data_IF_616524200832
#
_entry.id   IF_616524200832
#
_cell.length_a   1.000
_cell.length_b   1.000
_cell.length_c   1.000
_cell.angle_alpha   90.00
_cell.angle_beta   90.00
_cell.angle_gamma   90.00
#
_symmetry.space_group_name_H-M   'P 1'
#
loop_
_entity.id
_entity.type
_entity.pdbx_description
1 polymer ?
#
# COMPACT_ATOMS: atom_id res chain seq x y z
N UNK A 1 43.44 -36.32 16.86
CA UNK A 1 41.89 -37.39 16.08
C UNK A 1 40.90 -37.06 17.62
N UNK A 2 39.77 -36.56 16.72
CA UNK A 2 38.95 -35.81 15.82
C UNK A 2 38.03 -34.76 16.48
N UNK A 3 37.06 -34.24 15.57
CA UNK A 3 36.08 -33.23 15.35
C UNK A 3 35.00 -34.26 15.33
N UNK A 4 33.95 -33.63 16.21
CA UNK A 4 32.44 -34.03 15.70
C UNK A 4 31.48 -32.94 15.25
N UNK A 5 31.12 -32.83 13.71
CA UNK A 5 30.54 -31.34 13.57
C UNK A 5 28.85 -31.72 13.96
N UNK A 6 28.25 -30.63 14.34
CA UNK A 6 26.95 -30.10 13.68
C UNK A 6 25.68 -30.87 13.63
N UNK A 7 24.58 -30.51 14.02
CA UNK A 7 23.55 -30.62 13.72
C UNK A 7 22.82 -29.59 13.70
N UNK A 8 22.95 -28.68 12.80
CA UNK A 8 21.86 -27.63 12.55
C UNK A 8 20.47 -27.90 12.41
N UNK A 9 19.48 -27.38 12.88
CA UNK A 9 18.19 -27.46 12.21
C UNK A 9 17.91 -26.61 10.93
N UNK A 10 17.10 -27.54 11.06
CA UNK A 10 16.61 -27.03 9.38
C UNK A 10 16.24 -25.42 9.40
N UNK A 11 16.86 -24.10 8.48
CA UNK A 11 16.10 -22.74 8.73
C UNK A 11 14.92 -22.90 7.52
N UNK A 12 13.94 -22.29 8.32
CA UNK A 12 12.53 -22.02 7.48
C UNK A 12 13.03 -21.58 6.32
N UNK A 13 12.86 -22.20 4.69
CA UNK A 13 12.86 -21.00 3.47
C UNK A 13 12.04 -19.73 3.80
N UNK A 14 12.95 -19.02 3.23
CA UNK A 14 12.75 -17.06 3.34
C UNK A 14 12.01 -16.85 2.20
N UNK A 15 10.65 -16.82 2.53
CA UNK A 15 9.76 -16.13 1.21
C UNK A 15 10.20 -14.79 0.39
N UNK A 16 11.10 -14.71 -0.56
CA UNK A 16 11.35 -13.69 -0.80
C UNK A 16 10.61 -13.05 -1.85
N UNK A 17 9.46 -12.00 -1.74
CA UNK A 17 8.70 -11.06 -2.69
C UNK A 17 9.56 -10.16 -3.33
N UNK A 18 9.80 -10.03 -4.19
CA UNK A 18 10.12 -9.49 -4.80
C UNK A 18 9.58 -8.37 -5.85
N UNK A 19 9.05 -7.41 -5.36
CA UNK A 19 8.27 -6.02 -5.85
C UNK A 19 9.12 -5.05 -7.13
N UNK A 20 9.30 -4.84 -8.42
CA UNK A 20 10.05 -4.56 -9.27
C UNK A 20 8.55 -3.88 -10.21
N UNK A 21 8.72 -1.99 -10.09
CA UNK A 21 7.51 -1.33 -10.45
C UNK A 21 8.84 -0.53 -11.25
N UNK A 22 8.06 -0.83 -12.67
CA UNK A 22 8.71 0.66 -13.51
C UNK A 22 7.55 1.44 -13.83
N UNK A 23 7.98 2.72 -13.99
CA UNK A 23 6.73 3.88 -14.15
C UNK A 23 7.39 4.70 -15.30
N UNK A 24 6.68 4.53 -16.18
CA UNK A 24 6.76 5.88 -17.60
C UNK A 24 5.83 6.78 -18.01
N UNK A 25 5.96 7.59 -18.00
CA UNK A 25 5.21 9.10 -18.00
C UNK A 25 5.45 9.87 -19.55
N UNK A 26 4.94 10.25 -20.06
CA UNK A 26 4.56 10.55 -21.26
C UNK A 26 3.85 11.93 -21.24
N UNK A 27 4.01 13.14 -21.88
CA UNK A 27 2.96 14.24 -21.80
C UNK A 27 3.23 14.73 -23.12
N UNK A 28 1.93 14.81 -23.98
CA UNK A 28 1.43 15.49 -25.42
C UNK A 28 0.59 16.73 -25.13
N UNK A 29 1.18 17.68 -25.88
CA UNK A 29 0.26 19.17 -26.45
C UNK A 29 0.18 19.09 -27.33
N UNK A 30 -1.18 19.03 -27.85
CA UNK A 30 -1.41 19.19 -29.04
C UNK A 30 -3.06 20.60 -28.74
N UNK A 31 -2.80 21.35 -29.74
CA UNK A 31 -3.61 22.44 -29.43
C UNK A 31 -4.41 23.11 -28.89
N UNK A 32 -3.24 22.95 -27.35
CA UNK A 32 -3.85 23.48 -26.12
C UNK A 32 -4.49 22.59 -25.12
N UNK A 33 -4.86 21.16 -26.04
CA UNK A 33 -5.08 20.20 -24.83
C UNK A 33 -4.13 19.06 -24.38
N UNK A 34 -4.21 18.68 -22.75
CA UNK A 34 -2.63 18.44 -22.29
C UNK A 34 -3.12 17.05 -22.03
N UNK A 35 -2.23 16.00 -22.60
CA UNK A 35 -2.70 14.55 -22.37
C UNK A 35 -1.46 14.13 -22.04
N UNK A 36 -1.55 13.61 -20.60
CA UNK A 36 -0.48 12.75 -19.75
C UNK A 36 -0.58 11.45 -19.44
N UNK A 37 0.32 10.45 -20.39
CA UNK A 37 -0.22 8.81 -20.32
C UNK A 37 0.34 8.50 -18.88
N UNK A 38 0.40 7.84 -18.36
CA UNK A 38 1.39 7.34 -16.60
C UNK A 38 1.35 5.57 -17.11
N UNK A 39 2.14 4.78 -17.76
CA UNK A 39 2.07 3.44 -17.26
C UNK A 39 3.13 3.07 -16.49
N UNK A 40 2.72 2.10 -15.75
CA UNK A 40 2.84 1.68 -14.34
C UNK A 40 2.92 0.30 -14.66
N UNK A 41 4.29 -0.96 -14.82
CA UNK A 41 3.98 -2.05 -14.80
C UNK A 41 4.99 -2.65 -13.14
N UNK A 42 4.02 -3.36 -12.83
CA UNK A 42 4.42 -4.07 -11.70
C UNK A 42 4.75 -5.51 -12.26
N UNK A 43 5.97 -6.12 -11.51
CA UNK A 43 5.60 -7.86 -11.29
C UNK A 43 6.04 -7.83 -10.14
N UNK A 44 5.01 -9.10 -9.95
CA UNK A 44 4.98 -9.36 -8.43
C UNK A 44 5.66 -10.99 -8.89
N UNK A 45 6.79 -11.33 -8.04
CA UNK A 45 7.44 -12.74 -8.44
C UNK A 45 6.88 -12.91 -6.86
N UNK A 46 6.49 -14.77 -6.94
CA UNK A 46 6.04 -15.25 -5.86
C UNK A 46 6.69 -16.23 -6.12
N UNK A 47 8.11 -16.46 -5.16
CA UNK A 47 8.89 -17.69 -4.87
C UNK A 47 7.74 -19.13 -3.82
N UNK A 48 7.32 -19.86 -4.39
CA UNK A 48 6.78 -21.17 -3.24
C UNK A 48 8.47 -22.42 -3.49
N UNK A 49 8.61 -22.74 -2.00
CA UNK A 49 9.36 -23.82 -1.70
C UNK A 49 8.29 -24.74 -1.29
N UNK A 50 8.34 -25.97 -2.30
CA UNK A 50 7.72 -26.80 -1.89
C UNK A 50 8.03 -27.86 -0.78
N UNK A 51 7.47 -28.29 -0.14
CA UNK A 51 8.02 -29.05 0.86
C UNK A 51 8.27 -30.31 0.76
N UNK A 52 8.46 -30.73 0.11
CA UNK A 52 8.78 -32.83 -0.21
C UNK A 52 10.43 -32.56 -0.52
N UNK A 53 10.88 -33.10 0.62
CA UNK A 53 12.19 -33.10 0.77
C UNK A 53 13.27 -34.33 -0.34
N UNK A 54 13.34 -33.35 -1.73
CA UNK A 54 13.64 -33.63 -2.65
C UNK A 54 14.57 -32.42 -3.36
N UNK A 55 15.95 -32.10 -3.49
CA UNK A 55 16.39 -31.03 -3.83
C UNK A 55 15.99 -30.79 -5.50
N UNK A 56 15.56 -29.73 -6.17
CA UNK A 56 14.86 -30.15 -7.32
C UNK A 56 14.62 -28.61 -8.28
N UNK A 57 13.02 -28.45 -7.83
CA UNK A 57 12.60 -27.27 -8.59
C UNK A 57 12.44 -26.04 -7.73
N UNK A 58 12.61 -25.26 -8.12
CA UNK A 58 12.26 -24.01 -7.63
C UNK A 58 10.96 -23.18 -8.83
N UNK A 59 9.86 -22.88 -8.74
CA UNK A 59 8.52 -22.36 -9.19
C UNK A 59 8.85 -21.56 -8.85
N UNK A 60 9.38 -20.33 -10.41
CA UNK A 60 9.09 -18.66 -10.17
C UNK A 60 7.56 -18.55 -10.89
N UNK A 61 6.56 -18.19 -9.84
CA UNK A 61 5.62 -17.67 -10.65
C UNK A 61 5.59 -16.10 -10.70
N UNK A 62 5.32 -15.81 -11.92
CA UNK A 62 5.83 -14.16 -12.13
C UNK A 62 4.13 -13.59 -12.55
N UNK A 63 3.50 -12.54 -11.77
CA UNK A 63 2.28 -12.00 -12.65
C UNK A 63 2.91 -10.45 -12.55
N UNK A 64 2.68 -9.98 -13.93
CA UNK A 64 2.82 -9.21 -13.97
C UNK A 64 1.71 -8.36 -14.66
N UNK A 65 1.45 -7.19 -13.54
CA UNK A 65 0.16 -6.30 -13.79
C UNK A 65 0.68 -5.02 -14.25
N UNK A 66 0.08 -4.90 -15.64
CA UNK A 66 0.53 -3.37 -16.03
C UNK A 66 -0.75 -2.81 -15.75
N UNK A 67 -1.07 -1.63 -15.71
CA UNK A 67 -1.76 -0.07 -15.52
C UNK A 67 -1.21 0.96 -16.51
N UNK A 68 -2.10 1.39 -17.33
CA UNK A 68 -1.94 2.55 -18.30
C UNK A 68 -3.22 3.24 -17.88
N UNK A 69 -2.84 4.48 -17.37
CA UNK A 69 -3.64 6.03 -16.75
C UNK A 69 -3.51 6.64 -18.14
N UNK A 70 -4.71 7.44 -18.79
CA UNK A 70 -4.56 8.52 -19.82
C UNK A 70 -4.97 9.38 -19.20
N UNK A 71 -4.35 10.23 -18.55
CA UNK A 71 -5.60 11.84 -18.56
C UNK A 71 -5.45 12.68 -19.90
N UNK A 72 -6.70 13.16 -20.07
CA UNK A 72 -6.87 14.62 -21.15
C UNK A 72 -7.29 15.29 -20.33
N UNK A 73 -6.87 16.48 -20.20
CA UNK A 73 -7.61 18.16 -19.99
C UNK A 73 -7.07 18.94 -20.97
N UNK A 74 -8.83 19.31 -21.00
CA UNK A 74 -9.04 20.22 -22.62
C UNK A 74 -9.28 21.49 -21.60
N UNK A 75 -8.74 22.83 -21.90
CA UNK A 75 -9.33 23.66 -21.78
C UNK A 75 -10.27 24.61 -22.67
N UNK A 76 -11.64 24.97 -22.50
CA UNK A 76 -13.01 25.30 -22.85
C UNK A 76 -12.72 26.74 -23.12
N UNK A 77 -13.26 27.29 -24.44
CA UNK A 77 -12.99 28.55 -24.71
C UNK A 77 -13.76 29.74 -23.65
N UNK A 78 -14.60 29.21 -22.80
CA UNK A 78 -15.05 29.64 -21.30
C UNK A 78 -13.97 30.00 -19.91
N UNK A 79 -12.82 29.12 -20.13
CA UNK A 79 -12.25 29.13 -19.54
C UNK A 79 -12.35 27.97 -18.23
N UNK A 80 -13.49 26.85 -18.58
CA UNK A 80 -13.59 25.70 -18.29
C UNK A 80 -12.67 24.61 -18.26
N UNK A 81 -12.09 23.69 -17.02
CA UNK A 81 -11.91 22.37 -17.97
C UNK A 81 -12.25 21.41 -18.52
N UNK A 82 -12.32 20.77 -19.07
CA UNK A 82 -12.81 19.16 -19.01
C UNK A 82 -11.42 18.26 -19.13
N UNK A 83 -11.41 17.19 -18.50
CA UNK A 83 -10.93 16.36 -17.54
C UNK A 83 -11.47 15.11 -17.95
N UNK A 84 -10.63 13.96 -19.13
CA UNK A 84 -11.11 12.81 -19.20
C UNK A 84 -9.97 11.67 -19.03
N UNK A 85 -10.33 10.97 -18.33
CA UNK A 85 -9.46 10.06 -17.79
C UNK A 85 -9.79 8.52 -18.14
N UNK A 86 -8.69 7.88 -18.95
CA UNK A 86 -9.19 6.60 -19.29
C UNK A 86 -8.31 5.70 -18.45
N UNK A 87 -8.20 4.63 -17.95
CA UNK A 87 -7.37 3.13 -17.46
C UNK A 87 -8.04 2.03 -17.70
N UNK A 88 -6.56 1.43 -18.30
CA UNK A 88 -6.57 0.10 -18.75
C UNK A 88 -5.69 -0.35 -17.67
N UNK A 89 -6.20 -1.61 -17.03
CA UNK A 89 -5.36 -2.60 -16.83
C UNK A 89 -5.55 -3.89 -17.29
N UNK A 90 -4.34 -4.54 -17.67
CA UNK A 90 -3.89 -6.07 -18.00
C UNK A 90 -3.80 -6.22 -17.11
N UNK A 91 -4.10 -7.72 -16.53
CA UNK A 91 -3.38 -8.49 -15.83
C UNK A 91 -3.13 -9.58 -16.52
N UNK A 92 -1.99 -9.92 -17.27
CA UNK A 92 -1.49 -10.61 -18.14
C UNK A 92 -1.32 -12.22 -17.16
N UNK A 93 -2.25 -12.92 -18.20
CA UNK A 93 -2.20 -14.86 -17.73
C UNK A 93 -0.85 -15.04 -18.17
N UNK A 94 -0.27 -16.31 -17.35
CA UNK A 94 0.47 -17.30 -17.58
C UNK A 94 1.43 -17.26 -18.88
N UNK A 95 2.79 -17.23 -18.44
CA UNK A 95 3.57 -17.79 -19.35
C UNK A 95 4.78 -18.92 -18.75
N UNK A 96 5.00 -20.07 -18.64
CA UNK A 96 5.81 -20.91 -17.91
C UNK A 96 6.98 -20.73 -18.96
N UNK A 97 7.89 -20.77 -18.53
CA UNK A 97 9.33 -20.28 -19.74
C UNK A 97 9.83 -21.80 -18.67
N UNK A 98 9.75 -23.44 -19.39
CA UNK A 98 10.38 -23.85 -18.98
C UNK A 98 12.40 -23.85 -19.79
N UNK A 99 12.79 -24.09 -19.31
CA UNK A 99 14.73 -24.26 -19.57
C UNK A 99 14.66 -25.54 -20.08
N UNK A 100 14.92 -26.25 -21.46
CA UNK A 100 15.43 -27.77 -21.34
C UNK A 100 17.10 -27.17 -21.16
N UNK A 101 17.15 -28.77 -20.56
CA UNK A 101 18.66 -29.19 -21.01
C UNK A 101 19.11 -29.85 -21.77
N UNK A 102 20.55 -29.79 -21.96
CA UNK A 102 20.57 -30.00 -23.60
C UNK A 102 21.03 -31.81 -22.79
N UNK A 103 21.34 -32.55 -24.04
CA UNK A 103 21.65 -34.13 -24.23
C UNK A 103 20.58 -34.70 -25.26
N UNK A 104 21.34 -34.69 -26.73
CA UNK A 104 21.78 -36.10 -27.72
C UNK A 104 20.44 -36.98 -28.20
N UNK A 105 20.17 -37.36 -29.10
CA UNK A 105 19.62 -38.06 -30.28
C UNK A 105 18.58 -38.22 -30.34
N UNK A 106 18.04 -38.14 -31.45
CA UNK A 106 16.86 -38.56 -32.17
C UNK A 106 16.21 -38.51 -33.18
N UNK A 107 17.11 -38.33 -34.43
CA UNK A 107 16.50 -37.63 -35.78
C UNK A 107 14.95 -38.17 -36.18
N UNK A 108 13.97 -37.21 -36.54
CA UNK A 108 13.39 -37.50 -37.68
C UNK A 108 12.55 -35.93 -38.18
N UNK A 109 12.58 -35.54 -39.31
CA UNK A 109 11.78 -34.85 -39.91
C UNK A 109 10.77 -33.92 -39.86
N UNK A 110 11.26 -31.99 -40.16
CA UNK A 110 10.40 -31.16 -40.13
C UNK A 110 9.55 -31.31 -41.31
N UNK A 111 8.23 -30.24 -41.07
CA UNK A 111 7.47 -29.66 -42.47
C UNK A 111 6.22 -29.14 -41.37
N UNK A 112 6.62 -27.74 -41.15
CA UNK A 112 6.61 -26.68 -41.77
C UNK A 112 4.91 -26.32 -41.72
N UNK A 113 4.66 -25.42 -40.46
CA UNK A 113 3.29 -24.49 -40.99
C UNK A 113 3.15 -23.07 -40.39
N UNK A 114 3.65 -22.46 -41.19
CA UNK A 114 2.97 -21.05 -40.33
C UNK A 114 1.82 -20.72 -41.01
N UNK A 115 1.05 -20.46 -40.45
CA UNK A 115 -0.39 -19.52 -40.85
C UNK A 115 -0.74 -18.66 -40.03
N UNK A 116 -0.84 -17.17 -40.35
CA UNK A 116 -0.61 -16.25 -40.12
C UNK A 116 -2.48 -16.19 -40.09
N UNK A 117 -2.99 -16.06 -39.68
CA UNK A 117 -4.62 -15.43 -38.63
C UNK A 117 -4.29 -14.13 -38.05
N UNK A 118 -4.85 -13.25 -38.86
CA UNK A 118 -5.51 -11.75 -38.62
C UNK A 118 -5.96 -11.85 -37.76
N UNK A 119 -5.85 -10.88 -36.87
CA UNK A 119 -6.16 -9.81 -35.73
C UNK A 119 -7.44 -9.00 -36.04
N UNK A 120 -8.48 -9.79 -36.20
CA UNK A 120 -9.44 -8.61 -36.66
C UNK A 120 -10.93 -9.12 -36.37
N UNK A 121 -10.98 -9.99 -35.44
CA UNK A 121 -12.77 -10.70 -35.52
C UNK A 121 -12.60 -10.75 -33.78
N UNK A 122 -12.57 -10.16 -33.08
CA UNK A 122 -12.74 -10.39 -31.44
C UNK A 122 -13.02 -8.70 -31.04
N UNK A 123 -13.78 -8.11 -31.66
CA UNK A 123 -14.48 -6.89 -31.00
C UNK A 123 -16.26 -6.78 -30.59
N UNK A 124 -16.81 -7.99 -30.93
CA UNK A 124 -18.21 -7.67 -30.89
C UNK A 124 -19.03 -7.72 -29.96
N UNK A 125 -18.32 -8.38 -28.54
CA UNK A 125 -19.04 -8.87 -27.52
C UNK A 125 -18.43 -8.24 -26.22
N UNK A 126 -18.33 -6.90 -26.00
CA UNK A 126 -17.99 -5.95 -24.79
C UNK A 126 -19.13 -5.24 -24.53
N UNK A 127 -19.94 -6.22 -23.72
CA UNK A 127 -21.32 -5.38 -23.38
C UNK A 127 -21.10 -4.57 -22.41
N UNK A 128 -20.87 -2.91 -22.91
CA UNK A 128 -20.75 -1.78 -21.86
C UNK A 128 -21.72 -1.81 -20.70
N UNK A 129 -21.30 -2.27 -19.46
CA UNK A 129 -22.61 -2.06 -18.38
C UNK A 129 -22.18 -0.55 -17.98
N UNK A 130 -23.48 0.13 -18.95
CA UNK A 130 -23.91 1.54 -18.63
C UNK A 130 -25.13 1.53 -17.92
N UNK A 131 -24.64 1.27 -16.45
CA UNK A 131 -25.69 1.39 -15.18
C UNK A 131 -26.20 2.93 -15.36
N UNK A 132 -27.73 3.31 -15.51
CA UNK A 132 -27.45 4.90 -15.54
C UNK A 132 -27.10 5.34 -13.93
N UNK A 133 -26.94 6.70 -14.46
CA UNK A 133 -26.32 7.08 -13.10
C UNK A 133 -27.24 8.13 -12.22
N UNK A 134 -27.86 6.94 -11.25
CA UNK A 134 -28.18 7.95 -10.24
C UNK A 134 -27.83 8.97 -9.51
N UNK A 135 -28.10 9.81 -9.89
CA UNK A 135 -28.00 11.48 -8.55
C UNK A 135 -26.39 11.59 -8.59
N UNK A 136 -25.21 11.51 -8.96
CA UNK A 136 -23.91 11.63 -7.88
C UNK A 136 -23.73 12.80 -7.44
N UNK A 137 -23.91 13.48 -6.47
CA UNK A 137 -24.15 13.88 -5.61
C UNK A 137 -22.24 14.72 -6.15
N UNK A 138 -22.10 16.23 -5.92
CA UNK A 138 -21.08 16.77 -6.15
C UNK A 138 -20.16 16.00 -5.66
N UNK A 139 -18.70 16.49 -5.69
CA UNK A 139 -17.58 15.66 -5.19
C UNK A 139 -17.57 16.29 -4.11
N UNK A 140 -17.32 15.52 -2.96
CA UNK A 140 -17.36 15.55 -1.85
C UNK A 140 -15.97 16.85 -1.41
N UNK A 141 -16.34 18.61 -1.02
CA UNK A 141 -15.54 18.96 -0.47
C UNK A 141 -14.19 18.18 -0.02
N UNK A 142 -13.00 18.53 -0.34
CA UNK A 142 -11.87 17.98 0.69
C UNK A 142 -12.17 17.87 1.88
N UNK A 143 -12.02 17.27 2.65
CA UNK A 143 -12.03 17.69 4.38
C UNK A 143 -11.08 18.25 4.64
N UNK A 144 -11.73 19.85 5.81
CA UNK A 144 -10.66 20.30 6.77
C UNK A 144 -9.78 19.94 6.98
N UNK A 145 -8.26 20.33 7.81
CA UNK A 145 -7.55 19.63 8.61
C UNK A 145 -8.01 19.51 9.98
N UNK A 146 -9.02 20.10 10.43
CA UNK A 146 -9.83 19.98 11.75
C UNK A 146 -10.80 18.98 11.40
N UNK A 147 -11.59 18.80 10.54
CA UNK A 147 -12.28 17.47 9.97
C UNK A 147 -11.61 16.36 9.99
N UNK A 148 -10.51 16.11 9.37
CA UNK A 148 -9.52 15.18 9.25
C UNK A 148 -9.24 14.90 10.76
N UNK A 149 -8.85 15.76 12.11
CA UNK A 149 -8.49 15.63 13.18
C UNK A 149 -9.63 14.62 13.61
N UNK A 150 -10.57 15.58 13.50
CA UNK A 150 -11.49 14.94 14.18
C UNK A 150 -11.95 13.56 13.70
N UNK A 151 -12.02 13.08 12.65
CA UNK A 151 -12.09 11.62 11.67
C UNK A 151 -10.83 11.13 12.31
N UNK A 152 -9.80 11.13 12.25
CA UNK A 152 -8.74 10.43 13.03
C UNK A 152 -8.73 10.03 14.27
N UNK A 153 -9.84 11.47 15.17
CA UNK A 153 -9.93 10.79 16.77
C UNK A 153 -10.69 9.92 16.68
N UNK A 154 -12.19 9.74 16.11
CA UNK A 154 -13.01 9.15 15.77
C UNK A 154 -12.80 7.58 15.68
N UNK A 155 -11.99 7.59 14.63
CA UNK A 155 -11.70 5.87 14.53
C UNK A 155 -10.81 5.47 15.13
N UNK A 156 -9.27 6.42 15.49
CA UNK A 156 -9.09 5.53 17.10
C UNK A 156 -9.99 5.17 18.18
N UNK A 157 -10.94 6.06 18.54
CA UNK A 157 -11.66 5.81 19.31
C UNK A 157 -12.94 4.66 19.04
N UNK A 158 -13.22 4.78 17.78
CA UNK A 158 -14.00 3.08 17.58
C UNK A 158 -13.17 1.88 17.93
N UNK A 159 -12.05 1.91 17.65
CA UNK A 159 -11.09 0.53 17.71
C UNK A 159 -10.73 0.70 19.16
N UNK A 160 -10.60 1.58 19.83
CA UNK A 160 -10.32 1.77 20.86
C UNK A 160 -11.69 0.96 22.53
N UNK A 161 -12.95 1.31 21.77
CA UNK A 161 -13.74 1.34 22.34
C UNK A 161 -14.47 -0.60 22.02
N UNK A 162 -13.68 -1.20 20.93
CA UNK A 162 -13.61 -2.85 20.51
C UNK A 162 -12.98 -3.06 21.62
N UNK A 163 -11.85 -2.43 22.03
CA UNK A 163 -10.69 -3.50 22.89
C UNK A 163 -10.89 -3.15 24.93
N UNK A 164 -11.85 -2.23 24.63
CA UNK A 164 -12.60 -1.89 26.67
C UNK A 164 -11.22 -0.90 26.48
N UNK A 165 -10.60 -0.21 25.94
CA UNK A 165 -9.85 0.91 26.87
C UNK A 165 -10.27 1.97 26.23
N UNK A 166 -9.67 3.09 27.35
CA UNK A 166 -10.52 4.63 27.26
C UNK A 166 -10.78 5.07 25.94
N UNK A 167 -11.32 6.24 25.97
CA UNK A 167 -10.85 7.20 24.30
C UNK A 167 -9.99 8.18 24.83
N UNK A 168 -9.21 8.00 23.40
CA UNK A 168 -8.38 9.56 23.67
C UNK A 168 -9.14 10.94 23.28
N UNK A 169 -8.38 11.95 24.29
CA UNK A 169 -8.48 13.38 23.71
C UNK A 169 -8.30 13.94 22.83
N UNK A 170 -8.65 14.98 22.38
CA UNK A 170 -8.00 15.61 21.27
C UNK A 170 -7.08 16.65 21.46
N UNK A 171 -6.04 17.00 21.63
CA UNK A 171 -4.91 18.31 21.92
C UNK A 171 -4.23 18.70 20.62
N UNK A 172 -4.68 19.86 21.11
CA UNK A 172 -4.11 20.81 19.73
C UNK A 172 -2.42 20.97 19.88
N UNK A 173 -1.67 20.92 21.01
CA UNK A 173 -0.26 20.85 21.14
C UNK A 173 0.37 19.91 20.57
N UNK A 174 -0.44 18.26 20.26
CA UNK A 174 0.19 17.08 19.41
C UNK A 174 0.08 17.52 18.29
N UNK A 175 -1.36 18.31 17.42
CA UNK A 175 -1.23 18.57 16.20
C UNK A 175 -0.33 19.44 15.82
N UNK A 176 -0.87 20.23 16.42
CA UNK A 176 0.99 21.43 16.27
C UNK A 176 2.10 20.38 15.86
N UNK A 177 2.52 19.40 16.95
CA UNK A 177 3.68 18.55 16.69
C UNK A 177 3.83 18.17 15.75
N UNK A 178 2.50 17.49 15.32
CA UNK A 178 2.58 16.24 14.63
C UNK A 178 2.66 17.02 13.19
N UNK A 179 1.84 18.19 13.12
CA UNK A 179 1.68 19.23 12.06
C UNK A 179 3.47 19.36 11.20
N UNK A 180 3.93 20.19 11.93
CA UNK A 180 5.44 19.91 12.02
C UNK A 180 6.25 19.21 11.81
N UNK A 181 6.16 17.76 12.24
CA UNK A 181 6.76 16.70 11.12
C UNK A 181 6.12 16.42 9.80
N UNK A 182 4.57 15.90 9.69
CA UNK A 182 4.44 15.73 8.51
C UNK A 182 4.94 17.21 7.26
N UNK A 183 5.00 18.34 7.64
CA UNK A 183 5.29 18.91 6.98
C UNK A 183 7.20 18.85 6.33
N UNK A 184 7.73 18.81 7.35
CA UNK A 184 9.20 18.39 7.30
C UNK A 184 9.51 17.13 6.51
N UNK A 185 8.62 15.87 7.15
CA UNK A 185 8.70 14.80 6.07
C UNK A 185 8.31 15.06 4.51
N UNK A 186 7.13 16.09 4.37
CA UNK A 186 6.81 16.45 2.61
C UNK A 186 7.75 17.27 2.33
N UNK A 187 8.42 18.01 2.58
CA UNK A 187 9.20 18.93 2.38
C UNK A 187 10.73 17.93 1.86
N UNK A 188 11.31 17.20 2.86
CA UNK A 188 12.29 16.30 2.16
C UNK A 188 12.33 14.92 1.66
N UNK A 189 11.03 15.26 1.13
CA UNK A 189 10.40 13.32 0.48
C UNK A 189 10.79 12.27 1.55
N UNK A 190 11.04 12.12 2.78
CA UNK A 190 10.88 10.99 3.28
C UNK A 190 10.35 10.65 4.12
N UNK A 191 9.79 9.10 4.39
CA UNK A 191 9.74 8.71 5.41
C UNK A 191 10.33 7.91 6.69
N UNK A 192 10.50 8.51 7.51
CA UNK A 192 11.08 8.20 8.82
C UNK A 192 10.22 8.74 10.29
N UNK A 193 10.04 8.46 11.14
CA UNK A 193 10.33 8.57 12.63
C UNK A 193 10.60 9.96 13.27
N UNK A 194 10.34 10.75 13.80
CA UNK A 194 10.94 12.00 14.16
C UNK A 194 12.32 11.54 15.13
N UNK A 195 13.32 11.84 15.53
CA UNK A 195 14.35 11.72 15.86
C UNK A 195 14.23 11.95 17.54
N UNK A 196 14.32 11.41 18.27
CA UNK A 196 13.97 12.02 20.15
C UNK A 196 12.94 12.24 20.47
N UNK A 197 11.79 11.32 19.66
CA UNK A 197 10.48 11.76 19.79
C UNK A 197 9.90 11.80 21.53
N UNK A 198 9.79 13.09 21.88
CA UNK A 198 8.98 13.09 23.49
C UNK A 198 7.90 11.85 23.51
N UNK A 199 6.95 11.83 21.92
CA UNK A 199 5.40 11.82 22.52
C UNK A 199 5.45 10.25 21.35
N UNK A 200 4.41 9.06 21.64
CA UNK A 200 4.51 7.87 20.85
C UNK A 200 4.05 8.29 19.59
N UNK A 201 4.10 7.60 18.41
CA UNK A 201 4.41 8.15 17.27
C UNK A 201 3.76 6.78 16.13
N UNK A 202 2.46 7.26 15.35
CA UNK A 202 2.41 6.50 13.52
C UNK A 202 2.69 7.72 12.79
N UNK A 203 2.85 6.97 11.56
CA UNK A 203 3.08 7.58 10.44
C UNK A 203 2.93 6.62 9.09
N UNK A 204 1.63 7.42 8.54
CA UNK A 204 1.17 6.48 7.26
C UNK A 204 1.78 7.27 6.13
N UNK A 205 1.42 6.31 5.42
CA UNK A 205 2.27 7.16 3.53
C UNK A 205 1.12 6.19 2.34
N UNK A 206 -0.04 7.19 1.72
CA UNK A 206 -0.25 6.69 0.31
C UNK A 206 0.53 7.62 -0.71
N UNK A 207 0.42 7.09 -1.74
CA UNK A 207 0.77 7.81 -2.92
C UNK A 207 -0.71 8.13 -4.33
N UNK A 208 -0.52 9.23 -4.63
CA UNK A 208 -1.53 9.46 -5.74
C UNK A 208 -1.21 10.63 -6.81
N UNK A 209 -1.32 10.09 -8.35
CA UNK A 209 -0.91 11.21 -9.14
C UNK A 209 -2.07 12.25 -9.70
N UNK A 210 -3.43 11.94 -8.39
CA UNK A 210 -4.38 12.85 -8.65
C UNK A 210 -4.00 14.26 -7.36
N UNK A 211 -3.63 15.17 -8.13
CA UNK A 211 -3.71 16.47 -6.80
C UNK A 211 -4.88 16.63 -6.01
N UNK A 212 -5.42 16.10 -6.35
CA UNK A 212 -7.30 16.22 -5.63
C UNK A 212 -7.56 15.22 -4.49
N UNK A 213 -6.47 13.67 -4.43
CA UNK A 213 -7.15 13.16 -3.77
C UNK A 213 -6.28 13.38 -2.70
N UNK A 214 -7.24 13.71 -1.68
CA UNK A 214 -6.91 13.55 0.16
C UNK A 214 -6.74 12.14 0.34
N UNK A 215 -6.40 12.05 2.02
CA UNK A 215 -5.92 10.82 2.53
C UNK A 215 -6.93 11.22 3.44
N UNK A 216 -8.10 10.55 4.21
CA UNK A 216 -8.70 10.56 5.56
C UNK A 216 -8.40 9.89 6.10
N UNK A 217 -8.46 10.55 7.84
CA UNK A 217 -8.47 9.73 9.06
C UNK A 217 -8.52 8.35 9.06
N UNK A 218 -9.75 7.59 8.20
CA UNK A 218 -10.29 6.54 8.51
C UNK A 218 -9.12 5.95 7.71
N UNK A 219 -8.79 5.80 6.72
CA UNK A 219 -7.48 5.41 5.69
C UNK A 219 -6.52 4.78 6.22
N UNK A 220 -5.61 5.98 7.17
CA UNK A 220 -4.74 6.27 8.10
C UNK A 220 -4.71 5.16 9.64
N UNK A 221 -6.11 5.24 9.92
CA UNK A 221 -6.33 4.13 11.02
C UNK A 221 -6.56 3.24 11.05
N UNK A 222 -7.20 2.99 9.97
CA UNK A 222 -7.61 1.20 9.57
C UNK A 222 -6.26 0.61 9.12
N UNK A 223 -5.16 1.37 8.24
CA UNK A 223 -4.38 0.99 7.89
C UNK A 223 -3.54 0.39 9.08
N UNK A 224 -3.45 1.23 10.35
CA UNK A 224 -2.14 0.98 11.24
C UNK A 224 -2.93 0.21 12.51
N UNK A 225 -4.73 -0.06 12.32
CA UNK A 225 -5.09 -1.08 13.19
C UNK A 225 -5.01 -2.16 12.23
N UNK A 226 -5.00 -2.48 11.26
CA UNK A 226 -5.21 -3.96 10.23
C UNK A 226 -3.35 -4.71 11.12
N UNK A 227 -2.71 -4.41 11.54
CA UNK A 227 -1.58 -4.87 12.18
C UNK A 227 -2.05 -5.87 13.11
N UNK A 228 -3.24 -5.60 13.72
CA UNK A 228 -3.74 -6.37 14.40
C UNK A 228 -3.85 -7.81 14.34
N UNK A 229 -3.82 -8.26 12.83
CA UNK A 229 -3.84 -9.70 12.45
C UNK A 229 -2.46 -10.71 12.11
N UNK A 230 -1.20 -9.59 12.63
CA UNK A 230 0.11 -10.43 13.14
C UNK A 230 0.11 -10.08 14.54
N UNK A 231 -0.32 -9.59 15.71
CA UNK A 231 -0.42 -9.17 16.80
C UNK A 231 -0.81 -10.30 17.67
N UNK A 232 0.34 -11.00 18.76
CA UNK A 232 -0.06 -12.19 19.53
C UNK A 232 -0.45 -11.26 21.01
N UNK A 233 -1.42 -11.65 21.64
CA UNK A 233 -2.09 -10.73 22.80
C UNK A 233 -1.63 -11.36 23.94
N UNK A 234 -1.15 -10.95 24.71
CA UNK A 234 -1.12 -11.63 26.38
C UNK A 234 0.09 -12.09 26.75
N UNK A 235 1.27 -11.50 25.27
CA UNK A 235 3.12 -11.40 25.94
C UNK A 235 3.71 -10.48 25.14
N UNK A 236 4.80 -10.27 25.42
CA UNK A 236 6.08 -9.16 24.68
C UNK A 236 6.10 -9.56 23.54
N UNK A 237 5.76 -8.89 22.61
CA UNK A 237 6.24 -8.92 21.45
C UNK A 237 7.66 -9.04 20.97
N UNK A 238 7.69 -10.60 20.14
CA UNK A 238 9.51 -10.32 19.42
C UNK A 238 9.91 -8.83 18.86
N UNK A 239 9.05 -8.75 18.04
CA UNK A 239 9.41 -6.91 17.34
C UNK A 239 8.43 -6.40 17.07
N UNK A 240 8.80 -4.91 16.76
CA UNK A 240 7.69 -4.36 16.73
C UNK A 240 6.62 -3.77 15.14
N UNK A 241 6.61 -5.22 14.88
CA UNK A 241 5.69 -5.54 13.46
C UNK A 241 4.36 -5.19 13.45
N UNK A 242 4.07 -5.21 14.73
CA UNK A 242 2.84 -4.81 15.18
C UNK A 242 2.41 -3.25 15.36
N UNK A 243 3.86 -2.72 15.66
CA UNK A 243 3.68 -1.16 16.88
C UNK A 243 2.29 0.01 16.37
N UNK A 244 2.09 -0.01 15.15
CA UNK A 244 1.17 0.73 15.12
C UNK A 244 -0.21 0.72 15.47
N UNK A 245 -0.51 -0.62 15.33
CA UNK A 245 -2.25 -1.07 16.05
C UNK A 245 -1.80 -0.97 17.63
N UNK A 246 -0.63 -1.17 18.23
CA UNK A 246 -0.44 -1.59 19.31
C UNK A 246 -0.39 0.24 19.88
N UNK A 247 -0.07 0.94 19.36
CA UNK A 247 -0.15 2.28 19.61
C UNK A 247 -1.41 2.85 19.72
N UNK A 248 -2.50 2.41 18.79
CA UNK A 248 -3.64 3.03 18.49
C UNK A 248 -4.77 2.94 19.57
N UNK A 249 -4.20 1.24 19.71
CA UNK A 249 -4.74 0.80 21.38
C UNK A 249 -4.39 0.80 22.44
N UNK A 250 -3.21 1.84 23.13
CA UNK A 250 -2.34 1.56 24.29
C UNK A 250 -3.19 2.16 25.14
N UNK A 251 -3.57 1.32 25.89
CA UNK A 251 -4.16 1.61 27.06
C UNK A 251 -3.87 3.03 28.11
N UNK A 252 -2.61 3.17 28.36
CA UNK A 252 -1.87 4.63 28.80
C UNK A 252 -1.51 5.73 28.12
N UNK A 253 -1.93 5.55 26.72
CA UNK A 253 -2.20 6.45 26.33
C UNK A 253 -3.21 7.49 26.58
N UNK A 254 -3.43 8.88 26.48
CA UNK A 254 -4.82 9.34 27.12
C UNK A 254 -5.17 10.55 25.85
N UNK A 255 -4.21 11.10 25.34
CA UNK A 255 -4.01 12.22 23.72
C UNK A 255 -3.90 12.17 22.94
N UNK A 256 -4.58 12.66 21.82
CA UNK A 256 -3.90 12.47 20.38
C UNK A 256 -4.09 13.50 20.06
N UNK A 257 -2.80 13.90 19.16
CA UNK A 257 -2.74 14.95 17.98
C UNK A 257 -2.50 14.20 16.50
N UNK A 258 -2.99 14.17 15.05
CA UNK A 258 -2.77 14.14 13.95
C UNK A 258 -2.37 15.41 13.17
N UNK A 259 -1.74 15.20 11.92
CA UNK A 259 -1.80 16.24 10.71
C UNK A 259 -1.65 15.38 9.47
N UNK A 260 -1.20 15.82 8.63
CA UNK A 260 -1.33 15.50 7.20
C UNK A 260 -0.33 16.76 6.36
N UNK A 261 0.34 16.18 5.29
CA UNK A 261 0.75 17.14 4.51
C UNK A 261 1.20 16.15 2.97
N UNK A 262 1.13 17.07 2.31
CA UNK A 262 1.79 16.29 0.68
C UNK A 262 2.77 16.65 0.13
N UNK A 263 3.64 15.72 -0.30
CA UNK A 263 4.68 16.43 -1.38
C UNK A 263 4.75 16.58 -2.56
N UNK A 264 5.80 17.44 -2.66
CA UNK A 264 5.70 17.51 -3.98
C UNK A 264 5.87 16.47 -5.33
N UNK A 265 6.51 15.31 -4.79
CA UNK A 265 6.07 13.89 -5.45
C UNK A 265 4.52 13.13 -5.30
N UNK A 266 3.91 13.69 -4.53
CA UNK A 266 2.44 13.30 -4.80
C UNK A 266 1.96 12.43 -3.52
N UNK A 267 2.97 11.81 -2.31
CA UNK A 267 3.14 11.21 -1.81
C UNK A 267 1.78 12.05 -0.75
N UNK A 268 0.95 11.53 0.35
CA UNK A 268 -0.12 11.69 1.02
C UNK A 268 0.92 11.55 2.48
N UNK A 269 1.25 12.34 3.36
CA UNK A 269 1.89 11.86 4.69
C UNK A 269 0.84 12.41 5.73
N UNK A 270 0.86 10.88 6.93
CA UNK A 270 -0.38 11.26 8.17
C UNK A 270 0.94 10.76 9.37
N UNK A 271 0.35 11.77 9.75
CA UNK A 271 1.77 11.86 10.95
C UNK A 271 0.39 11.69 12.50
N UNK A 272 0.81 11.16 13.31
CA UNK A 272 -0.13 11.04 14.29
C UNK A 272 0.56 10.30 15.99
N UNK A 273 0.51 11.52 17.27
CA UNK A 273 1.82 11.98 17.87
C UNK A 273 0.39 11.84 19.45
N UNK A 274 1.43 10.51 20.17
CA UNK A 274 0.16 9.81 21.69
C UNK A 274 1.09 10.49 22.60
N UNK A 275 0.13 10.63 23.73
CA UNK A 275 0.75 11.26 24.75
C UNK A 275 -0.21 10.45 26.14
N UNK A 276 0.27 10.03 27.10
CA UNK A 276 1.83 9.29 27.12
C UNK A 276 2.32 8.68 25.63
N UNK A 277 3.25 8.18 25.84
CA UNK A 277 3.27 7.39 24.25
C UNK A 277 3.72 5.91 24.86
N UNK A 278 3.10 5.05 23.74
CA UNK A 278 3.03 3.72 24.17
C UNK A 278 4.18 2.62 23.67
N UNK A 279 3.84 1.59 23.36
CA UNK A 279 5.01 0.83 23.06
C UNK A 279 6.53 0.45 23.92
N UNK A 280 6.08 0.63 25.11
CA UNK A 280 7.08 0.17 26.17
C UNK A 280 7.11 -0.79 26.64
N UNK A 281 8.36 -1.60 26.23
CA UNK A 281 8.70 -3.15 26.12
C UNK A 281 8.54 -3.28 27.95
N UNK A 282 8.09 -4.28 27.94
CA UNK A 282 7.57 -5.03 29.16
C UNK A 282 6.14 -4.30 30.13
N UNK A 283 5.62 -3.81 28.81
CA UNK A 283 4.19 -3.06 29.41
C UNK A 283 3.12 -3.36 28.39
N UNK A 284 3.42 -4.24 27.44
CA UNK A 284 2.32 -4.63 26.26
C UNK A 284 1.10 -5.70 26.62
N UNK A 285 1.40 -6.61 27.71
CA UNK A 285 0.44 -7.63 28.09
C UNK A 285 -0.50 -6.41 29.17
N UNK A 286 -0.18 -5.53 29.40
CA UNK A 286 -1.41 -4.67 30.29
C UNK A 286 -1.61 -3.80 29.42
N UNK A 287 -1.28 -3.19 28.40
CA UNK A 287 -1.56 -1.98 27.90
C UNK A 287 -2.33 -2.74 26.31
N UNK A 288 -2.30 -3.71 25.89
CA UNK A 288 -2.77 -3.79 24.73
C UNK A 288 -3.55 -5.31 24.89
N UNK A 289 -5.07 -4.83 25.54
CA UNK A 289 -6.09 -6.28 25.51
C UNK A 289 -6.33 -6.84 24.21
N UNK A 290 -6.92 -7.79 24.51
CA UNK A 290 -7.80 -8.56 23.25
C UNK A 290 -9.05 -7.84 22.83
N UNK A 291 -9.73 -7.44 21.75
CA UNK A 291 -10.97 -7.34 21.49
C UNK A 291 -12.06 -8.38 22.34
N UNK A 292 -13.01 -7.48 22.90
CA UNK A 292 -14.36 -7.56 23.38
C UNK A 292 -14.68 -8.71 22.54
N UNK A 293 -14.95 -9.55 23.89
CA UNK A 293 -15.93 -10.99 23.26
C UNK A 293 -17.96 -10.45 23.30
#
# INVERSE_FOLDING_TARGET
MGQCCGKEAPRGGQMSSGNHSIQETITRIDGGVVTTTTTRTQRIVQVSETSSGYPGDIFETGHVKRTVVTRTIKQNADGTEEVIEDIVSDDGGLQVHEKPKKGIFGFLSGKKDRDRTTVAESLKDRQVLIKPIGERKAPAKPLSDKEFRQDCLKWHNHYRAIHGVSPLKHSDELCGYAQEWADTLAKKDTFCHRPNNKYGENIYMAWSSDPTKEVTGQEAVDSWYSEIKKHQFGCEPRSLGSGHFTQVIWKGSNELGSARARTATGKLIVVANYNPAGNLIGSFAQNVPPPKK
#
